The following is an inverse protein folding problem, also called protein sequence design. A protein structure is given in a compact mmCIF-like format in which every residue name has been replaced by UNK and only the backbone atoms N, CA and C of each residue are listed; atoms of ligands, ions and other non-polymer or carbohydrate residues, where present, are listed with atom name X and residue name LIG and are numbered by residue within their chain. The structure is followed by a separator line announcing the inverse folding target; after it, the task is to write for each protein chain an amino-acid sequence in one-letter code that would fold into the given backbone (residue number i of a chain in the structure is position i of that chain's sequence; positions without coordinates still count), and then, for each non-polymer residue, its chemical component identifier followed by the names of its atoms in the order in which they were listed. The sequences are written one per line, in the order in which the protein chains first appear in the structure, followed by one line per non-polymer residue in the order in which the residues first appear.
data_IF_388976993977
#
_entry.id   IF_388976993977
#
_cell.length_a   1.000
_cell.length_b   1.000
_cell.length_c   1.000
_cell.angle_alpha   90.00
_cell.angle_beta   90.00
_cell.angle_gamma   90.00
#
_symmetry.space_group_name_H-M   'P 1'
#
loop_
_entity.id
_entity.type
_entity.pdbx_description
1 polymer ?
#
# COMPACT_ATOMS: atom_id res chain seq x y z
N UNK A 1 -15.50 -35.93 38.01
CA UNK A 1 -15.27 -36.27 37.10
C UNK A 1 -14.77 -35.54 35.71
N UNK A 2 -13.79 -34.95 35.32
CA UNK A 2 -13.59 -34.02 34.37
C UNK A 2 -13.10 -34.93 33.07
N UNK A 3 -13.74 -35.05 32.03
CA UNK A 3 -14.27 -35.35 30.76
C UNK A 3 -12.76 -35.92 29.94
N UNK A 4 -11.70 -36.61 29.92
CA UNK A 4 -11.21 -36.12 29.53
C UNK A 4 -10.73 -36.14 27.65
N UNK A 5 -12.02 -36.43 27.05
CA UNK A 5 -12.50 -36.18 25.73
C UNK A 5 -12.59 -34.95 25.11
N UNK A 6 -12.51 -33.43 26.26
CA UNK A 6 -13.15 -32.57 25.57
C UNK A 6 -11.51 -31.63 25.48
N UNK A 7 -10.15 -31.87 26.44
CA UNK A 7 -8.91 -31.68 26.08
C UNK A 7 -8.54 -32.34 24.83
N UNK A 8 -8.30 -33.03 24.08
CA UNK A 8 -8.19 -33.62 23.11
C UNK A 8 -8.49 -32.99 21.91
N UNK A 9 -10.10 -32.35 21.76
CA UNK A 9 -10.93 -31.78 20.84
C UNK A 9 -10.12 -30.12 20.88
N UNK A 10 -9.14 -29.88 21.59
CA UNK A 10 -8.85 -28.38 22.00
C UNK A 10 -7.45 -28.64 21.08
N UNK A 11 -6.91 -29.65 21.46
CA UNK A 11 -5.68 -29.59 20.37
C UNK A 11 -5.31 -30.20 18.99
N UNK A 12 -6.34 -30.95 18.82
CA UNK A 12 -6.78 -31.43 17.37
C UNK A 12 -7.48 -30.60 16.44
N UNK A 13 -6.98 -31.00 15.17
CA UNK A 13 -8.49 -30.38 14.52
C UNK A 13 -8.73 -30.84 13.40
N UNK A 14 -10.27 -31.24 13.30
CA UNK A 14 -10.82 -31.84 12.77
C UNK A 14 -10.93 -32.05 11.41
N UNK A 15 -10.51 -30.59 10.57
CA UNK A 15 -10.63 -30.47 8.96
C UNK A 15 -9.06 -30.58 8.51
N UNK A 16 -7.68 -30.96 9.36
CA UNK A 16 -7.07 -30.70 8.92
C UNK A 16 -6.09 -29.58 8.45
N UNK A 17 -6.70 -28.55 8.25
CA UNK A 17 -6.33 -27.15 7.64
C UNK A 17 -7.10 -26.13 8.77
N UNK A 18 -6.32 -25.30 9.28
CA UNK A 18 -6.55 -23.97 10.25
C UNK A 18 -5.94 -24.41 11.52
N UNK A 19 -6.40 -23.47 12.49
CA UNK A 19 -5.81 -23.32 13.71
C UNK A 19 -6.62 -23.93 15.23
N UNK A 20 -6.16 -25.10 15.90
CA UNK A 20 -6.82 -25.69 16.67
C UNK A 20 -6.96 -24.62 18.10
N UNK A 21 -8.44 -24.59 18.64
CA UNK A 21 -8.57 -24.10 19.57
C UNK A 21 -7.64 -23.59 20.39
N UNK A 22 -6.57 -24.35 21.08
CA UNK A 22 -5.67 -23.88 21.66
C UNK A 22 -4.70 -22.76 21.00
N UNK A 23 -4.32 -23.16 20.08
CA UNK A 23 -3.09 -22.59 19.32
C UNK A 23 -3.78 -21.01 18.93
N UNK A 24 -5.14 -20.99 18.52
CA UNK A 24 -5.49 -19.64 18.20
C UNK A 24 -5.95 -18.75 19.63
N UNK A 25 -5.60 -19.18 21.06
CA UNK A 25 -5.75 -18.40 22.17
C UNK A 25 -4.18 -17.96 22.47
N UNK A 26 -3.10 -19.10 22.12
CA UNK A 26 -1.73 -18.77 22.44
C UNK A 26 -1.35 -17.43 21.70
N UNK A 27 -2.01 -16.98 20.20
CA UNK A 27 -1.51 -16.45 19.41
C UNK A 27 -2.12 -14.52 19.20
N UNK A 28 -3.55 -14.79 20.21
CA UNK A 28 -3.75 -13.57 20.35
C UNK A 28 -3.33 -12.39 21.19
N UNK A 29 -2.03 -12.59 22.13
CA UNK A 29 -1.40 -12.07 23.08
C UNK A 29 -0.23 -11.16 21.64
N UNK A 30 0.00 -11.41 20.20
CA UNK A 30 0.64 -11.23 19.53
C UNK A 30 0.11 -10.40 18.33
N UNK A 31 -0.95 -10.60 18.36
CA UNK A 31 -1.89 -10.00 17.25
C UNK A 31 -2.01 -8.40 17.45
N UNK A 32 -2.11 -7.87 18.34
CA UNK A 32 -1.80 -6.52 18.98
C UNK A 32 -0.77 -5.76 18.22
N UNK A 33 -0.02 -6.60 18.91
CA UNK A 33 2.05 -5.95 18.31
C UNK A 33 2.39 -6.04 17.36
N UNK A 34 2.05 -7.18 17.01
CA UNK A 34 2.43 -7.32 15.51
C UNK A 34 1.39 -6.06 14.32
N UNK A 35 0.04 -5.95 14.97
CA UNK A 35 -0.39 -4.94 14.46
C UNK A 35 -0.15 -3.78 14.30
N UNK A 36 0.13 -3.17 15.37
CA UNK A 36 1.03 -1.94 16.12
C UNK A 36 2.32 -1.69 15.35
N UNK A 37 3.22 -2.92 14.82
CA UNK A 37 4.16 -2.78 14.32
C UNK A 37 4.19 -2.07 12.71
N UNK A 38 3.05 -3.19 12.36
CA UNK A 38 3.23 -3.11 10.52
C UNK A 38 2.46 -1.92 10.83
N UNK A 39 1.29 -0.73 11.51
CA UNK A 39 0.95 0.64 11.14
C UNK A 39 1.75 1.13 11.65
N UNK A 40 2.84 1.32 12.46
CA UNK A 40 3.70 1.91 12.41
C UNK A 40 5.07 1.75 11.41
N UNK A 41 5.27 0.58 10.89
CA UNK A 41 6.18 0.57 9.34
C UNK A 41 5.51 1.05 7.98
N UNK A 42 3.92 0.63 8.08
CA UNK A 42 3.46 1.64 6.48
C UNK A 42 2.97 2.83 6.88
N UNK A 43 2.80 3.40 8.27
CA UNK A 43 2.64 4.78 8.49
C UNK A 43 3.99 5.43 8.11
N UNK A 44 5.34 5.09 8.54
CA UNK A 44 6.62 5.95 8.30
C UNK A 44 6.94 5.40 6.96
N UNK A 45 6.80 4.24 6.19
CA UNK A 45 6.87 4.17 4.45
C UNK A 45 6.01 5.49 3.63
N UNK A 46 4.85 5.00 4.35
CA UNK A 46 3.72 5.80 3.62
C UNK A 46 3.91 7.74 3.57
N UNK A 47 4.74 7.73 5.01
CA UNK A 47 4.31 8.94 5.56
C UNK A 47 5.84 9.58 4.36
N UNK A 48 6.94 8.97 3.94
CA UNK A 48 8.04 9.29 3.19
C UNK A 48 7.92 9.34 2.13
N UNK A 49 7.13 8.43 1.34
CA UNK A 49 6.63 8.55 0.17
C UNK A 49 5.48 10.02 -0.48
N UNK A 50 4.32 9.66 0.39
CA UNK A 50 3.66 10.76 0.56
C UNK A 50 4.23 12.57 0.85
N UNK A 51 5.25 12.42 1.62
CA UNK A 51 6.51 14.08 1.89
C UNK A 51 6.81 13.89 0.24
N UNK A 52 7.74 12.92 -0.28
CA UNK A 52 8.01 13.21 -1.44
C UNK A 52 7.85 13.44 -2.41
N UNK A 53 5.87 12.97 -2.10
CA UNK A 53 5.18 13.61 -3.53
C UNK A 53 4.97 15.24 -3.22
N UNK A 54 4.66 15.67 -2.05
CA UNK A 54 4.26 16.52 -1.45
C UNK A 54 5.27 17.91 -1.70
N UNK A 55 6.26 17.62 -1.24
CA UNK A 55 7.62 18.09 -1.00
C UNK A 55 8.58 18.81 -2.75
N UNK A 56 8.21 17.52 -3.72
CA UNK A 56 8.33 18.29 -4.87
C UNK A 56 7.27 19.38 -5.21
N UNK A 57 7.90 20.40 -5.40
CA UNK A 57 7.33 21.56 -5.89
C UNK A 57 7.33 21.31 -7.24
N UNK A 58 6.23 20.90 -8.37
CA UNK A 58 6.23 21.09 -9.40
C UNK A 58 7.11 22.18 -10.00
N UNK A 59 7.89 22.32 -10.27
CA UNK A 59 9.21 23.33 -10.53
C UNK A 59 7.51 24.43 -11.58
N UNK A 60 7.51 25.73 -11.49
CA UNK A 60 6.97 26.69 -12.50
C UNK A 60 7.61 26.90 -13.80
N UNK A 61 6.90 25.98 -15.13
CA UNK A 61 7.88 25.95 -16.33
C UNK A 61 6.92 27.55 -16.93
N UNK A 62 6.72 28.25 -15.97
CA UNK A 62 6.46 29.11 -16.62
C UNK A 62 7.49 30.43 -17.40
N UNK A 63 8.55 30.36 -17.01
CA UNK A 63 9.68 31.43 -18.08
C UNK A 63 10.03 29.91 -19.18
N UNK A 64 10.02 29.12 -19.54
CA UNK A 64 10.67 27.88 -20.53
C UNK A 64 8.99 28.31 -21.83
N UNK A 65 9.78 29.13 -22.93
CA UNK A 65 9.48 29.49 -24.12
C UNK A 65 8.55 28.09 -24.88
N UNK A 66 7.58 28.00 -25.20
CA UNK A 66 6.67 26.89 -25.80
C UNK A 66 7.35 26.70 -27.00
N UNK A 67 7.35 25.72 -27.61
CA UNK A 67 7.89 25.10 -28.80
C UNK A 67 6.81 25.99 -30.14
N UNK A 68 5.81 26.12 -29.88
CA UNK A 68 4.50 27.03 -30.57
C UNK A 68 5.13 28.80 -30.75
N UNK A 69 5.86 29.19 -30.20
CA UNK A 69 6.02 30.74 -30.24
C UNK A 69 7.81 30.68 -30.52
N UNK A 70 8.41 29.82 -30.30
CA UNK A 70 9.97 30.04 -30.94
C UNK A 70 9.97 30.35 -32.31
N UNK A 71 10.46 31.34 -32.88
CA UNK A 71 11.07 31.75 -34.05
C UNK A 71 12.38 30.33 -34.81
N UNK A 72 11.32 29.49 -35.65
CA UNK A 72 12.23 28.82 -36.50
C UNK A 72 11.84 27.16 -36.08
N UNK A 73 11.09 26.97 -34.91
CA UNK A 73 10.35 25.97 -34.83
C UNK A 73 9.00 25.23 -35.54
N UNK A 74 8.31 24.99 -35.94
CA UNK A 74 7.25 24.44 -36.48
C UNK A 74 6.58 23.34 -36.04
N UNK A 75 5.29 23.95 -35.31
CA UNK A 75 4.19 22.81 -34.73
C UNK A 75 3.67 22.44 -35.28
N UNK A 76 4.35 21.10 -35.94
CA UNK A 76 3.40 20.11 -36.56
C UNK A 76 1.57 19.68 -36.20
N UNK A 77 1.66 19.70 -35.20
CA UNK A 77 0.63 19.81 -34.07
C UNK A 77 -0.58 20.33 -34.44
N UNK A 78 -0.54 21.54 -34.84
CA UNK A 78 -1.87 22.54 -35.55
C UNK A 78 -2.17 22.01 -36.75
N UNK A 79 -1.16 21.75 -37.33
CA UNK A 79 -1.71 21.03 -39.08
C UNK A 79 -2.29 20.17 -39.27
N UNK A 80 -2.34 19.25 -38.26
CA UNK A 80 -3.12 17.77 -38.55
C UNK A 80 -4.63 18.19 -37.62
N UNK A 81 -4.51 18.98 -37.07
CA UNK A 81 -6.21 19.59 -36.36
C UNK A 81 -6.96 20.17 -37.56
N UNK A 82 -6.35 20.82 -38.70
CA UNK A 82 -7.30 21.78 -39.45
C UNK A 82 -7.36 20.82 -40.91
N UNK A 83 -6.69 19.43 -40.82
CA UNK A 83 -6.85 19.08 -41.79
C UNK A 83 -8.00 17.59 -41.82
N UNK A 84 -8.67 17.83 -40.78
CA UNK A 84 -9.59 16.56 -40.16
C UNK A 84 -11.08 17.16 -40.04
#
# INVERSE_FOLDING_TARGET
MTNGFDRERMYTQSKGYGFSPALQRTRQPFRARNMLTLLGLLTFTGGVYAYSMLAVKQDDFSDVPMPSTLPGVHDVTHENKDKQ
#
